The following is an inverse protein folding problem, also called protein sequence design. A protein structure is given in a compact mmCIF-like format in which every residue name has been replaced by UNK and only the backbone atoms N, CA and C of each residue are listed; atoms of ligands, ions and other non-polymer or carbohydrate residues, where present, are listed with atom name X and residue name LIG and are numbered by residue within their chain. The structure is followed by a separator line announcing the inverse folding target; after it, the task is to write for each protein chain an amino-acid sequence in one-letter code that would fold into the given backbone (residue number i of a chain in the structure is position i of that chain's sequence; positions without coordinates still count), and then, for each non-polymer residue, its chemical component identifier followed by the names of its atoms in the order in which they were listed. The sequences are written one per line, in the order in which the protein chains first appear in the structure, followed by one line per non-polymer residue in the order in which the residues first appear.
data_IF_391883772466
#
_entry.id   IF_391883772466
#
_cell.length_a   1.000
_cell.length_b   1.000
_cell.length_c   1.000
_cell.angle_alpha   90.00
_cell.angle_beta   90.00
_cell.angle_gamma   90.00
#
_symmetry.space_group_name_H-M   'P 1'
#
loop_
_entity.id
_entity.type
_entity.pdbx_description
1 polymer ?
#
# COMPACT_ATOMS: atom_id res chain seq x y z
N UNK A 1 33.46 -3.23 -18.88
CA UNK A 1 31.81 -2.49 -18.78
C UNK A 1 31.65 -1.93 -17.97
N UNK A 2 30.98 -0.84 -18.63
CA UNK A 2 30.93 0.26 -17.26
C UNK A 2 29.38 0.13 -17.54
N UNK A 3 28.93 0.37 -15.87
CA UNK A 3 27.38 0.88 -15.69
C UNK A 3 27.15 1.81 -16.80
N UNK A 4 28.06 3.15 -16.60
CA UNK A 4 27.99 4.10 -17.58
C UNK A 4 27.66 4.07 -18.98
N UNK A 5 27.98 3.13 -19.57
CA UNK A 5 27.91 2.85 -20.96
C UNK A 5 26.22 2.06 -21.43
N UNK A 6 25.87 1.41 -20.55
CA UNK A 6 24.27 0.60 -20.56
C UNK A 6 23.13 1.95 -20.16
N UNK A 7 23.62 3.10 -19.47
CA UNK A 7 23.09 4.48 -19.52
C UNK A 7 23.07 5.53 -21.01
N UNK A 8 24.13 5.34 -21.39
CA UNK A 8 24.95 6.38 -22.18
C UNK A 8 24.40 5.39 -23.10
N UNK A 9 23.63 4.60 -23.94
CA UNK A 9 23.13 3.98 -24.63
C UNK A 9 22.06 4.86 -25.57
N UNK A 10 22.14 5.49 -25.83
CA UNK A 10 21.35 7.05 -27.22
C UNK A 10 20.14 6.72 -26.98
N UNK A 11 19.46 7.15 -25.67
CA UNK A 11 18.24 6.88 -25.67
C UNK A 11 16.80 6.07 -25.28
N UNK A 12 18.04 4.65 -25.07
CA UNK A 12 17.07 3.19 -25.02
C UNK A 12 16.75 3.40 -23.50
N UNK A 13 17.87 3.37 -22.75
CA UNK A 13 17.84 3.64 -21.09
C UNK A 13 16.73 3.97 -20.15
N UNK A 14 16.29 5.31 -21.25
CA UNK A 14 15.33 5.96 -20.40
C UNK A 14 13.94 5.06 -20.71
N UNK A 15 13.67 4.75 -21.76
CA UNK A 15 12.61 4.24 -21.90
C UNK A 15 12.43 2.94 -21.33
N UNK A 16 13.69 1.78 -20.79
CA UNK A 16 13.59 0.63 -20.25
C UNK A 16 13.30 1.49 -18.41
N UNK A 17 14.26 1.84 -18.58
CA UNK A 17 13.90 2.25 -16.77
C UNK A 17 12.47 3.16 -16.97
N UNK A 18 11.83 3.70 -17.28
CA UNK A 18 10.77 4.39 -17.66
C UNK A 18 9.56 3.22 -17.34
N UNK A 19 9.79 2.50 -18.45
CA UNK A 19 8.85 1.22 -18.04
C UNK A 19 8.71 0.74 -16.64
N UNK A 20 9.67 0.30 -16.40
CA UNK A 20 10.30 -0.60 -15.14
C UNK A 20 9.72 0.39 -14.08
N UNK A 21 9.83 1.46 -14.10
CA UNK A 21 9.19 2.63 -12.98
C UNK A 21 7.67 2.57 -12.99
N UNK A 22 6.87 2.45 -14.33
CA UNK A 22 6.08 2.35 -14.32
C UNK A 22 5.22 1.31 -13.58
N UNK A 23 6.16 0.23 -14.04
CA UNK A 23 5.23 -1.03 -13.34
C UNK A 23 5.30 -1.31 -12.18
N UNK A 24 6.66 -0.54 -11.48
CA UNK A 24 6.73 -0.21 -9.63
C UNK A 24 5.35 0.73 -9.33
N UNK A 25 5.54 1.58 -10.13
CA UNK A 25 4.31 2.68 -9.30
C UNK A 25 3.26 2.00 -9.10
N UNK A 26 2.46 1.40 -10.41
CA UNK A 26 1.05 0.27 -10.33
C UNK A 26 1.06 -0.54 -9.39
N UNK A 27 2.35 -1.08 -8.64
CA UNK A 27 2.45 -2.13 -7.87
C UNK A 27 2.02 -1.37 -6.14
N UNK A 28 3.03 -0.18 -6.28
CA UNK A 28 3.56 0.36 -5.20
C UNK A 28 1.81 1.23 -4.60
N UNK A 29 1.48 1.81 -5.91
CA UNK A 29 -0.19 2.57 -5.85
C UNK A 29 -1.03 1.47 -5.23
N UNK A 30 -1.09 0.31 -6.04
CA UNK A 30 -1.68 -1.12 -5.53
C UNK A 30 -1.85 -1.29 -4.07
N UNK A 31 -0.93 -1.45 -3.61
CA UNK A 31 -0.20 -1.92 -2.62
C UNK A 31 -0.51 -0.94 -1.58
N UNK A 32 -0.45 0.55 -1.95
CA UNK A 32 -0.77 1.18 -0.93
C UNK A 32 -2.66 1.68 -0.66
N UNK A 33 -3.11 1.44 -1.66
CA UNK A 33 -4.54 1.13 -1.50
C UNK A 33 -5.20 -0.13 -0.63
N UNK A 34 -4.80 -1.27 -0.74
CA UNK A 34 -4.42 -2.25 -0.26
C UNK A 34 -4.73 -1.92 1.10
N UNK A 35 -3.41 -1.56 1.88
CA UNK A 35 -2.83 -1.45 3.07
C UNK A 35 -4.34 -0.19 3.72
N UNK A 36 -4.80 0.89 2.79
CA UNK A 36 -5.64 1.64 3.51
C UNK A 36 -6.86 0.62 3.70
N UNK A 37 -6.97 0.15 3.48
CA UNK A 37 -8.16 -0.78 3.10
C UNK A 37 -8.15 -1.69 4.52
N UNK A 38 -6.85 -2.41 5.00
CA UNK A 38 -6.81 -2.62 5.83
C UNK A 38 -6.78 -1.85 6.91
N UNK A 39 -6.44 -0.59 6.80
CA UNK A 39 -6.60 -0.27 8.27
C UNK A 39 -8.04 0.32 8.45
N UNK A 40 -8.69 -0.23 7.58
CA UNK A 40 -10.27 0.82 7.62
C UNK A 40 -10.94 -0.70 8.49
N UNK A 41 -10.73 -1.92 7.96
CA UNK A 41 -10.89 -3.08 8.63
C UNK A 41 -11.20 -3.44 9.53
N UNK A 42 -9.43 -3.26 10.27
CA UNK A 42 -8.94 -3.49 11.71
C UNK A 42 -9.88 -2.42 12.53
N UNK A 43 -10.04 -1.21 12.14
CA UNK A 43 -10.77 0.22 12.93
C UNK A 43 -12.39 -0.34 13.06
N UNK A 44 -13.32 -0.87 11.98
CA UNK A 44 -14.21 -1.31 12.16
C UNK A 44 -14.62 -2.67 13.35
N UNK A 45 -13.96 -3.33 13.20
CA UNK A 45 -13.69 -4.68 14.51
C UNK A 45 -13.05 -3.70 15.72
N UNK A 46 -12.21 -3.18 15.77
CA UNK A 46 -11.93 -2.15 17.02
C UNK A 46 -13.28 -1.64 17.58
N UNK A 47 -14.19 -1.32 16.73
CA UNK A 47 -15.17 -0.17 17.55
C UNK A 47 -16.59 -1.27 18.17
N UNK A 48 -16.77 -2.55 16.66
CA UNK A 48 -17.67 -3.27 17.72
C UNK A 48 -17.44 -4.56 18.68
N UNK A 49 -16.44 -4.69 19.03
CA UNK A 49 -15.87 -4.72 20.02
C UNK A 49 -16.36 -3.92 21.39
N UNK A 50 -15.79 -3.01 21.29
CA UNK A 50 -16.18 -1.58 22.58
C UNK A 50 -16.74 -1.46 22.29
N UNK A 51 -18.14 -1.22 21.45
CA UNK A 51 -19.51 -1.20 21.56
C UNK A 51 -20.51 -2.26 22.47
N UNK A 52 -19.83 -3.66 22.45
CA UNK A 52 -20.10 -5.02 22.82
C UNK A 52 -19.91 -5.44 24.42
N UNK A 53 -18.35 -4.55 24.99
CA UNK A 53 -18.09 -4.77 26.32
C UNK A 53 -18.69 -3.39 26.89
N UNK A 54 -19.11 -2.20 26.35
CA UNK A 54 -19.72 -1.25 26.93
C UNK A 54 -21.71 -1.44 27.33
N UNK A 55 -22.20 -1.85 26.35
CA UNK A 55 -23.25 -2.82 26.32
C UNK A 55 -23.80 -3.84 27.27
N UNK A 56 -23.02 -4.61 27.52
CA UNK A 56 -22.84 -5.78 28.67
C UNK A 56 -22.27 -5.31 30.16
N UNK A 57 -22.11 -4.52 30.32
CA UNK A 57 -21.56 -3.42 31.23
C UNK A 57 -22.80 -2.82 32.58
N UNK A 58 -23.25 -1.61 31.12
CA UNK A 58 -24.82 -1.04 31.61
C UNK A 58 -26.00 -1.64 31.83
N UNK A 59 -26.17 -3.08 31.25
CA UNK A 59 -27.15 -4.27 31.99
C UNK A 59 -26.77 -5.00 33.11
N UNK A 60 -25.42 -4.68 33.48
CA UNK A 60 -25.30 -5.85 35.14
C UNK A 60 -25.43 -4.85 36.40
N UNK A 61 -25.73 -3.49 36.53
CA UNK A 61 -25.79 -2.52 37.39
C UNK A 61 -27.24 -1.95 37.90
#
# INVERSE_FOLDING_TARGET
MSWGEFFAMNGYAFYVWGSYGVAVLVFVIEALLVRNRRKNVLRELKLTRLDAEDNGSGERA
#
